data_IF_131448677665
#
_entry.id   IF_131448677665
#
_cell.length_a   1.000
_cell.length_b   1.000
_cell.length_c   1.000
_cell.angle_alpha   90.00
_cell.angle_beta   90.00
_cell.angle_gamma   90.00
#
_symmetry.space_group_name_H-M   'P 1'
#
loop_
_entity.id
_entity.type
_entity.pdbx_description
1 polymer ?
#
# COMPACT_ATOMS: atom_id res chain seq x y z
N UNK A 1 1.63 -24.40 -0.50
CA UNK A 1 2.30 -23.44 -1.93
C UNK A 1 2.00 -22.18 -1.63
N UNK A 2 2.82 -21.47 -1.41
CA UNK A 2 3.17 -20.14 -1.44
C UNK A 2 3.07 -19.60 -2.79
N UNK A 3 2.26 -19.19 -3.36
CA UNK A 3 1.93 -18.23 -4.61
C UNK A 3 2.65 -17.05 -4.19
N UNK A 4 4.41 -17.13 -5.18
CA UNK A 4 4.47 -15.58 -5.09
C UNK A 4 4.07 -14.83 -6.42
N UNK A 5 3.62 -13.55 -6.01
CA UNK A 5 3.11 -12.75 -7.08
C UNK A 5 4.12 -12.43 -8.05
N UNK A 6 4.71 -13.05 -8.91
CA UNK A 6 5.59 -13.03 -10.12
C UNK A 6 5.22 -11.34 -10.69
N UNK A 7 6.34 -10.62 -11.23
CA UNK A 7 6.40 -9.71 -11.53
C UNK A 7 5.05 -9.06 -12.53
N UNK A 8 5.00 -9.42 -13.73
CA UNK A 8 4.13 -9.36 -14.55
C UNK A 8 2.31 -9.49 -14.06
N UNK A 9 2.30 -10.64 -13.35
CA UNK A 9 1.29 -11.06 -12.20
C UNK A 9 1.07 -9.41 -10.87
N UNK A 10 1.89 -8.89 -10.55
CA UNK A 10 1.98 -7.65 -9.63
C UNK A 10 1.19 -6.66 -10.57
N UNK A 11 1.48 -6.26 -11.56
CA UNK A 11 0.90 -4.86 -12.21
C UNK A 11 -0.50 -5.75 -12.63
N UNK A 12 -0.47 -6.38 -13.12
CA UNK A 12 -2.10 -7.17 -13.22
C UNK A 12 -2.39 -6.87 -12.34
N UNK A 13 -2.21 -7.62 -10.80
CA UNK A 13 -2.78 -7.54 -9.81
C UNK A 13 -3.45 -6.51 -9.42
N UNK A 14 -2.53 -5.36 -9.40
CA UNK A 14 -2.80 -3.78 -8.76
C UNK A 14 -3.10 -3.32 -9.74
N UNK A 15 -3.72 -2.98 -10.76
CA UNK A 15 -4.59 -2.82 -11.92
C UNK A 15 -5.55 -3.42 -11.64
N UNK A 16 -6.20 -4.48 -11.26
CA UNK A 16 -7.25 -5.07 -11.50
C UNK A 16 -7.70 -4.48 -9.81
N UNK A 17 -7.12 -4.53 -9.03
CA UNK A 17 -7.53 -4.38 -7.29
C UNK A 17 -7.80 -2.09 -7.08
N UNK A 18 -6.96 -1.95 -8.14
CA UNK A 18 -6.81 -0.54 -7.98
C UNK A 18 -7.32 0.10 -9.30
N UNK A 19 -8.42 -0.43 -9.63
CA UNK A 19 -9.03 0.23 -10.99
C UNK A 19 -8.99 1.84 -11.46
N UNK A 20 -8.94 2.97 -10.24
CA UNK A 20 -8.77 3.94 -9.98
C UNK A 20 -7.23 5.17 -10.45
N UNK A 21 -6.26 3.63 -10.39
CA UNK A 21 -4.72 4.01 -10.65
C UNK A 21 -4.28 3.26 -11.67
N UNK A 22 -5.74 2.37 -12.63
CA UNK A 22 -4.99 1.56 -13.66
C UNK A 22 -3.74 2.34 -14.52
N UNK A 23 -4.15 3.72 -15.06
CA UNK A 23 -3.50 4.75 -15.85
C UNK A 23 -1.72 4.48 -15.22
N UNK A 24 -1.84 4.54 -13.95
CA UNK A 24 -0.56 5.02 -12.95
C UNK A 24 0.29 4.23 -12.85
N UNK A 25 0.14 2.81 -12.87
CA UNK A 25 0.38 1.50 -13.31
C UNK A 25 0.80 1.24 -14.69
N UNK A 26 0.08 0.83 -15.53
CA UNK A 26 -0.03 0.71 -16.40
C UNK A 26 1.34 1.68 -17.41
N UNK A 27 1.74 2.72 -17.37
CA UNK A 27 2.57 3.59 -17.53
C UNK A 27 4.13 3.18 -17.16
N UNK A 28 3.76 2.40 -16.10
CA UNK A 28 5.32 1.87 -15.51
C UNK A 28 6.04 1.13 -16.89
N UNK A 29 7.97 1.45 -16.36
CA UNK A 29 8.06 0.58 -17.69
C UNK A 29 8.63 -1.01 -17.11
N UNK A 30 8.25 -1.79 -18.25
CA UNK A 30 8.07 -3.24 -18.46
C UNK A 30 8.99 -3.97 -17.41
N UNK A 31 10.99 -3.18 -17.56
CA UNK A 31 11.70 -3.53 -16.31
C UNK A 31 11.91 -2.64 -15.01
N UNK A 32 10.70 -2.16 -14.90
CA UNK A 32 10.52 -1.77 -13.33
C UNK A 32 10.22 -2.81 -12.09
N UNK A 33 11.05 -2.23 -10.97
CA UNK A 33 11.84 -2.93 -10.39
C UNK A 33 10.21 -3.23 -8.82
N UNK A 34 10.28 -4.31 -8.03
CA UNK A 34 9.24 -4.43 -7.25
C UNK A 34 9.17 -3.77 -6.08
N UNK A 35 9.87 -2.76 -5.86
CA UNK A 35 10.36 -2.18 -5.21
C UNK A 35 9.89 -0.49 -5.56
N UNK A 36 10.08 -0.46 -7.00
CA UNK A 36 9.61 0.84 -7.95
C UNK A 36 7.89 0.65 -7.86
N UNK A 37 7.47 -0.67 -7.98
CA UNK A 37 6.16 -0.31 -8.45
C UNK A 37 5.26 0.22 -7.01
N UNK A 38 6.15 -0.68 -5.26
CA UNK A 38 5.29 -0.33 -4.51
C UNK A 38 5.44 1.06 -4.04
N UNK A 39 6.66 1.70 -4.44
CA UNK A 39 6.70 3.12 -4.09
C UNK A 39 5.53 3.98 -4.62
N UNK A 40 5.46 3.57 -6.03
CA UNK A 40 3.97 3.96 -7.35
C UNK A 40 2.90 3.76 -6.27
N UNK A 41 2.42 2.70 -5.49
CA UNK A 41 1.77 2.42 -4.86
C UNK A 41 1.61 3.17 -3.89
N UNK A 42 2.30 3.54 -2.84
CA UNK A 42 2.64 4.66 -2.13
C UNK A 42 2.12 5.70 -2.38
N UNK A 43 2.79 6.42 -3.43
CA UNK A 43 2.76 7.54 -4.69
C UNK A 43 0.88 7.21 -4.54
N UNK A 44 0.43 6.73 -5.05
CA UNK A 44 -0.76 6.85 -5.62
C UNK A 44 -1.84 6.80 -4.15
N UNK A 45 -1.62 6.07 -2.88
CA UNK A 45 -2.12 6.37 -2.00
C UNK A 45 -2.68 7.40 -1.46
N UNK A 46 -1.17 8.58 -1.24
CA UNK A 46 -1.08 9.36 -1.14
C UNK A 46 -2.27 10.61 -2.41
N UNK A 47 -2.11 10.54 -3.14
CA UNK A 47 -2.22 11.16 -4.36
C UNK A 47 -4.15 11.35 -3.57
N UNK A 48 -4.44 10.03 -4.34
CA UNK A 48 -6.04 9.76 -3.43
C UNK A 48 -6.37 9.81 -2.29
N UNK A 49 -5.73 10.14 -1.26
CA UNK A 49 -5.88 10.36 0.29
C UNK A 49 -6.33 12.04 -0.10
N UNK A 50 -5.31 12.83 -0.79
CA UNK A 50 -5.47 14.59 -0.85
C UNK A 50 -6.58 14.68 -1.65
N UNK A 51 -7.24 13.99 -3.16
CA UNK A 51 -8.21 14.12 -3.34
C UNK A 51 -9.58 13.40 -2.46
N UNK A 52 -9.70 13.47 -1.00
CA UNK A 52 -10.70 12.51 -0.43
C UNK A 52 -11.68 11.38 -1.03
N UNK A 53 -10.45 10.61 -2.07
CA UNK A 53 -11.21 9.41 -2.39
C UNK A 53 -10.97 8.33 -1.95
N UNK A 54 -11.47 8.18 -0.27
CA UNK A 54 -11.58 6.98 0.33
C UNK A 54 -11.66 5.76 -0.25
N UNK A 55 -12.63 5.45 -1.03
CA UNK A 55 -13.03 4.32 -1.88
C UNK A 55 -11.53 3.75 -2.40
N UNK A 56 -10.93 4.34 -3.36
CA UNK A 56 -10.20 4.40 -3.63
C UNK A 56 -8.97 4.39 -3.01
N UNK A 57 -8.22 5.11 -1.80
CA UNK A 57 -7.78 4.90 -0.80
C UNK A 57 -7.79 3.18 -0.23
N UNK A 58 -8.97 2.62 -0.07
CA UNK A 58 -9.08 1.57 0.46
C UNK A 58 -8.56 0.28 -0.10
N UNK A 59 -8.70 0.54 -1.70
CA UNK A 59 -8.15 0.24 -2.85
C UNK A 59 -6.81 -0.59 -2.74
N UNK A 60 -6.31 0.58 -2.36
CA UNK A 60 -4.70 0.71 -2.36
C UNK A 60 -4.09 0.04 -1.11
N UNK A 61 -5.25 0.38 0.04
CA UNK A 61 -4.78 -0.54 1.52
C UNK A 61 -5.12 -1.72 1.46
N UNK A 62 -5.94 -1.90 1.01
CA UNK A 62 -6.20 -3.71 0.44
C UNK A 62 -5.03 -4.53 -0.47
N UNK A 63 -4.56 -3.74 -1.46
CA UNK A 63 -3.34 -4.30 -1.94
C UNK A 63 -1.98 -4.53 -1.71
N UNK A 64 -2.22 -3.23 -1.05
CA UNK A 64 -0.86 -3.08 0.06
C UNK A 64 -0.95 -4.23 1.45
N UNK A 65 -2.14 -4.93 2.31
CA UNK A 65 -2.04 -5.95 2.67
C UNK A 65 -1.99 -7.04 1.99
N UNK A 66 -2.31 -7.58 0.72
CA UNK A 66 -2.11 -8.62 -0.39
C UNK A 66 -0.84 -8.87 -0.48
N UNK A 67 -0.06 -7.54 -0.51
CA UNK A 67 1.11 -7.60 -1.20
C UNK A 67 2.16 -8.11 0.17
N UNK A 68 1.59 -7.82 1.42
CA UNK A 68 2.32 -8.17 2.67
C UNK A 68 2.21 -9.80 2.58
N UNK A 69 0.96 -10.30 2.51
CA UNK A 69 0.83 -11.86 3.34
C UNK A 69 1.34 -12.55 1.74
N UNK A 70 0.97 -12.21 0.55
CA UNK A 70 1.81 -12.77 -0.72
C UNK A 70 2.79 -12.19 -1.69
N UNK A 71 3.39 -11.12 -1.53
CA UNK A 71 4.65 -10.47 -1.84
C UNK A 71 5.93 -11.58 -1.92
N UNK A 72 6.81 -11.10 -2.79
CA UNK A 72 8.53 -11.33 -2.70
C UNK A 72 8.65 -11.08 -1.17
N UNK A 73 9.57 -11.52 -0.55
CA UNK A 73 10.50 -10.66 -0.12
C UNK A 73 10.75 -8.97 0.78
N UNK A 74 11.38 -9.14 -0.66
CA UNK A 74 11.62 -8.05 -1.40
C UNK A 74 10.16 -6.53 -1.09
N UNK A 75 9.24 -7.04 -1.58
CA UNK A 75 7.75 -6.50 -1.39
C UNK A 75 7.42 -6.50 -0.24
N UNK A 76 7.27 -7.21 0.63
CA UNK A 76 7.48 -7.42 2.17
C UNK A 76 7.76 -6.51 2.48
N UNK A 77 9.32 -6.78 2.47
CA UNK A 77 10.12 -5.56 3.37
C UNK A 77 9.53 -4.26 2.87
N UNK A 78 9.75 -3.66 2.00
CA UNK A 78 9.50 -2.86 1.69
C UNK A 78 8.13 -2.01 1.88
N UNK A 79 6.50 -2.77 2.11
CA UNK A 79 5.83 -2.45 2.47
C UNK A 79 5.77 -2.19 3.77
N UNK A 80 6.75 -2.80 4.49
CA UNK A 80 6.82 -2.78 6.00
C UNK A 80 7.55 -1.77 6.23
N UNK A 81 9.12 -1.40 5.87
CA UNK A 81 9.99 -0.16 5.84
C UNK A 81 9.40 0.99 5.37
N UNK A 82 8.31 1.22 4.07
CA UNK A 82 8.42 2.30 3.33
C UNK A 82 6.98 2.47 3.62
N UNK A 83 5.98 1.69 3.17
CA UNK A 83 4.41 1.66 2.67
C UNK A 83 3.73 2.13 3.88
N UNK A 84 4.16 1.00 5.22
CA UNK A 84 4.02 1.92 6.69
C UNK A 84 3.93 2.72 7.25
N UNK A 85 5.34 2.93 7.06
CA UNK A 85 5.84 4.17 7.34
C UNK A 85 5.62 5.58 6.95
N UNK A 86 5.45 5.29 5.80
CA UNK A 86 4.52 6.45 4.89
C UNK A 86 2.90 6.50 5.28
N UNK A 87 2.56 5.30 5.62
CA UNK A 87 1.19 5.84 5.78
C UNK A 87 1.05 6.42 7.26
N UNK A 88 1.47 5.64 8.40
CA UNK A 88 1.44 6.87 9.92
C UNK A 88 2.16 8.27 9.00
N UNK A 89 2.70 8.69 8.62
CA UNK A 89 3.00 10.06 8.54
C UNK A 89 1.44 10.64 8.01
N UNK A 90 1.26 10.15 6.92
CA UNK A 90 -0.06 10.40 6.53
C UNK A 90 -1.58 10.20 7.70
N UNK A 91 -1.77 9.47 8.00
CA UNK A 91 -2.77 9.49 9.30
C UNK A 91 -2.32 10.73 10.17
N UNK A 92 -1.34 10.67 10.81
CA UNK A 92 -0.83 11.33 11.68
C UNK A 92 -1.64 13.20 10.82
N UNK A 93 -0.72 13.37 9.92
CA UNK A 93 -1.69 14.46 9.29
C UNK A 93 -2.90 14.31 8.61
N UNK A 94 -3.74 13.77 8.89
CA UNK A 94 -5.22 13.50 8.38
C UNK A 94 -6.21 14.48 8.86
N UNK A 95 -5.69 14.79 10.18
CA UNK A 95 -6.35 15.84 11.12
C UNK A 95 -7.76 14.42 11.30
N UNK A 96 -9.00 15.19 10.85
CA UNK A 96 -10.40 14.31 11.09
C UNK A 96 -10.69 13.60 10.38
N UNK A 97 -9.89 13.29 9.46
CA UNK A 97 -9.91 11.61 8.87
C UNK A 97 -9.04 10.57 9.29
N UNK A 98 -8.41 11.19 10.38
CA UNK A 98 -7.27 9.86 10.68
C UNK A 98 -8.16 8.89 11.23
N UNK A 99 -9.44 9.04 11.94
CA UNK A 99 -10.25 8.04 12.54
C UNK A 99 -10.58 7.07 11.25
N UNK A 100 -10.89 7.84 10.27
CA UNK A 100 -11.73 7.09 9.07
C UNK A 100 -10.01 5.96 8.27
N UNK A 101 -9.04 6.64 7.95
CA UNK A 101 -8.07 5.69 7.73
C UNK A 101 -7.77 4.98 8.53
N UNK A 102 -7.90 5.05 9.95
CA UNK A 102 -7.67 3.54 10.90
C UNK A 102 -8.94 2.73 10.83
N UNK A 103 -9.54 2.87 10.52
CA UNK A 103 -10.94 1.85 10.58
C UNK A 103 -10.82 1.59 8.86
N UNK A 104 -10.22 2.07 8.19
CA UNK A 104 -10.33 1.41 6.35
C UNK A 104 -8.97 0.25 6.59
N UNK A 105 -8.09 0.10 7.63
CA UNK A 105 -6.76 -0.64 7.98
C UNK A 105 -7.30 -1.69 7.41
N UNK A 106 -6.84 -2.85 6.34
CA UNK A 106 -7.42 -4.05 6.41
C UNK A 106 -5.96 -4.85 7.52
N UNK A 107 -6.40 -6.24 7.68
CA UNK A 107 -6.25 -6.84 8.99
C UNK A 107 -4.51 -6.99 9.49
N UNK A 108 -3.88 -7.41 8.10
CA UNK A 108 -2.36 -7.33 8.38
C UNK A 108 -1.49 -6.44 8.59
N UNK A 109 -2.14 -5.01 7.66
CA UNK A 109 -1.38 -3.98 7.39
C UNK A 109 -1.60 -3.07 8.58
N UNK A 110 -3.37 -3.54 9.47
CA UNK A 110 -3.21 -2.86 10.77
C UNK A 110 -1.96 -3.66 11.63
N UNK A 111 -2.11 -4.86 12.03
CA UNK A 111 -1.14 -5.61 12.86
C UNK A 111 0.13 -4.69 12.69
N UNK A 112 0.67 -4.62 11.38
CA UNK A 112 1.84 -4.08 11.43
C UNK A 112 2.28 -2.93 11.59
N UNK A 113 1.35 -1.53 11.12
CA UNK A 113 0.93 -0.72 11.43
C UNK A 113 0.97 -0.22 12.82
N UNK A 114 -0.25 -1.29 13.86
CA UNK A 114 0.39 -1.11 15.53
C UNK A 114 1.39 -1.64 16.07
N UNK A 115 2.21 -2.18 15.41
CA UNK A 115 3.41 -3.15 15.55
C UNK A 115 4.11 -2.02 15.84
N UNK A 116 4.64 -0.90 14.62
CA UNK A 116 5.21 0.07 14.08
C UNK A 116 5.24 0.88 15.28
N UNK A 117 3.99 1.42 15.64
CA UNK A 117 3.78 2.50 16.78
C UNK A 117 3.81 2.47 18.00
N UNK A 118 3.85 1.15 18.02
CA UNK A 118 4.20 0.17 19.63
C UNK A 118 5.81 0.21 20.18
N UNK A 119 6.52 -0.10 18.84
CA UNK A 119 7.72 -0.30 19.11
C UNK A 119 8.78 0.81 18.48
N UNK A 120 8.14 2.18 18.50
CA UNK A 120 8.50 3.44 18.31
C UNK A 120 8.27 4.40 19.20
N UNK A 121 7.93 3.81 20.13
CA UNK A 121 7.37 4.62 21.46
C UNK A 121 8.19 4.08 22.53
N UNK A 122 9.14 4.75 23.24
CA UNK A 122 10.05 4.85 24.20
C UNK A 122 9.05 4.47 25.74
#
# INVERSE_FOLDING_TARGET
MESILEKPELIDFLVKLIPEAHQDFESLPAEVSDCAIAHKLAEVTTLLLDQNRFRAVKHCLLAADELLLHGSEAIKTFINSVYIHRLTVLIDRADNRAEMLEYLLPHQLRIEYLRQLNTCLP
#
